data_IF_841321534870
#
_entry.id   IF_841321534870
#
_cell.length_a   1.000
_cell.length_b   1.000
_cell.length_c   1.000
_cell.angle_alpha   90.00
_cell.angle_beta   90.00
_cell.angle_gamma   90.00
#
_symmetry.space_group_name_H-M   'P 1'
#
loop_
_entity.id
_entity.type
_entity.pdbx_description
1 polymer ?
#
# COMPACT_ATOMS: atom_id res chain seq x y z
N UNK A 1 -3.61 7.85 -24.83
CA UNK A 1 -3.78 6.66 -23.98
C UNK A 1 -4.31 6.99 -23.31
N UNK A 2 -5.55 6.80 -22.51
CA UNK A 2 -6.28 7.28 -21.21
C UNK A 2 -5.78 5.95 -20.47
N UNK A 3 -5.12 6.57 -19.28
CA UNK A 3 -4.34 5.61 -18.36
C UNK A 3 -5.37 4.89 -17.34
N UNK A 4 -6.57 3.97 -18.06
CA UNK A 4 -7.56 3.41 -16.89
C UNK A 4 -6.57 3.19 -16.08
N UNK A 5 -6.39 4.10 -14.85
CA UNK A 5 -6.05 3.34 -13.27
C UNK A 5 -6.91 1.82 -12.89
N UNK A 6 -6.55 1.12 -13.44
CA UNK A 6 -6.82 -0.53 -12.93
C UNK A 6 -6.54 -0.33 -11.64
N UNK A 7 -8.04 -0.05 -10.98
CA UNK A 7 -8.12 -0.19 -9.49
C UNK A 7 -7.42 -1.41 -9.40
N UNK A 8 -5.99 -1.49 -8.16
CA UNK A 8 -5.21 -2.28 -7.81
C UNK A 8 -5.78 -3.52 -7.15
N UNK A 9 -5.97 -5.00 -7.98
CA UNK A 9 -6.32 -5.94 -7.50
C UNK A 9 -6.23 -6.31 -6.15
N UNK A 10 -5.83 -5.19 -5.57
CA UNK A 10 -5.61 -5.40 -3.88
C UNK A 10 -6.77 -5.22 -3.19
N UNK A 11 -6.47 -5.70 -2.14
CA UNK A 11 -7.90 -5.46 -1.46
C UNK A 11 -7.50 -4.47 -0.61
N UNK A 12 -7.93 -2.90 -0.51
CA UNK A 12 -7.78 -1.44 0.34
C UNK A 12 -9.38 -1.07 1.00
N UNK A 13 -8.43 -0.72 1.91
CA UNK A 13 -9.64 -0.27 3.64
C UNK A 13 -8.87 0.48 3.98
N UNK A 14 -9.63 1.67 4.05
CA UNK A 14 -9.10 3.20 4.35
C UNK A 14 -10.46 3.51 5.74
N UNK A 15 -9.86 4.11 6.74
CA UNK A 15 -10.29 3.96 8.24
C UNK A 15 -10.36 5.68 8.98
N UNK A 16 -10.39 6.57 8.94
CA UNK A 16 -10.06 7.68 9.46
C UNK A 16 -10.42 7.50 11.46
N UNK A 17 -9.56 8.08 11.80
CA UNK A 17 -10.29 8.25 13.26
C UNK A 17 -10.30 9.66 13.88
N UNK A 18 -10.28 10.17 14.92
CA UNK A 18 -10.33 11.41 15.63
C UNK A 18 -8.84 12.17 15.70
N UNK A 19 -7.75 11.16 15.56
CA UNK A 19 -6.41 11.44 15.89
C UNK A 19 -5.22 11.20 14.04
N UNK A 20 -6.52 11.04 13.07
CA UNK A 20 -5.47 10.71 11.70
C UNK A 20 -6.22 9.38 11.03
N UNK A 21 -5.84 9.14 10.09
CA UNK A 21 -6.33 7.92 8.93
C UNK A 21 -5.50 6.57 8.86
N UNK A 22 -5.96 5.34 8.58
CA UNK A 22 -5.26 4.39 8.00
C UNK A 22 -5.80 3.72 6.77
N UNK A 23 -4.22 3.45 6.16
CA UNK A 23 -4.74 2.67 5.01
C UNK A 23 -4.37 1.44 4.95
N UNK A 24 -5.01 0.29 5.11
CA UNK A 24 -4.53 -1.07 5.30
C UNK A 24 -4.62 -1.72 3.56
N UNK A 25 -4.26 -2.49 3.03
CA UNK A 25 -3.75 -2.97 2.00
C UNK A 25 -3.71 -4.66 1.71
N UNK A 26 -4.02 -5.33 1.58
CA UNK A 26 -3.61 -6.97 1.68
C UNK A 26 -2.97 -7.47 0.76
N UNK A 27 -1.93 -7.75 1.04
CA UNK A 27 -1.13 -8.23 -0.03
C UNK A 27 -0.90 -9.87 -0.02
N UNK A 28 -1.21 -10.63 1.07
CA UNK A 28 -1.65 -12.06 1.13
C UNK A 28 -1.86 -12.89 -0.12
N UNK A 29 -2.93 -12.42 -0.95
CA UNK A 29 -3.46 -12.57 -2.54
C UNK A 29 -2.16 -13.04 -3.51
N UNK A 30 -0.73 -12.04 -2.97
CA UNK A 30 -0.05 -11.89 -4.14
C UNK A 30 0.92 -13.14 -3.94
N UNK A 31 0.79 -13.97 -2.77
CA UNK A 31 1.64 -14.93 -2.04
C UNK A 31 2.91 -14.74 -2.46
N UNK A 32 3.75 -13.32 -1.91
CA UNK A 32 4.66 -12.96 -1.48
C UNK A 32 5.08 -12.73 -0.33
N UNK A 33 6.31 -12.98 0.50
CA UNK A 33 6.82 -12.75 1.94
C UNK A 33 6.97 -11.14 1.70
N UNK A 34 6.91 -10.59 3.27
CA UNK A 34 7.40 -9.19 3.44
C UNK A 34 8.88 -8.80 2.92
N UNK A 35 9.70 -9.86 3.10
CA UNK A 35 10.58 -9.48 2.52
C UNK A 35 11.13 -9.42 0.73
N UNK A 36 10.27 -9.78 0.05
CA UNK A 36 10.02 -9.58 -1.19
C UNK A 36 9.02 -7.90 -1.92
N UNK A 37 8.70 -7.29 -0.62
CA UNK A 37 8.07 -5.70 -0.41
C UNK A 37 8.60 -4.82 -0.23
N UNK A 38 8.62 -3.52 -1.57
CA UNK A 38 9.06 -2.72 -0.90
C UNK A 38 8.11 -1.25 -0.90
N UNK A 39 8.35 -0.20 -0.10
CA UNK A 39 6.91 0.50 -0.17
C UNK A 39 7.57 2.11 0.26
N UNK A 40 7.58 2.23 -0.88
CA UNK A 40 8.09 4.30 -0.62
C UNK A 40 6.68 5.10 -0.92
N UNK A 41 7.10 6.29 0.14
CA UNK A 41 5.63 7.26 0.15
C UNK A 41 6.21 8.39 0.27
N UNK A 42 5.84 8.94 -1.40
CA UNK A 42 6.06 10.08 -1.57
C UNK A 42 4.84 11.35 -1.75
N UNK A 43 4.83 12.18 -0.78
CA UNK A 43 3.37 12.65 -0.64
C UNK A 43 2.44 12.12 -0.13
N UNK A 44 0.63 12.02 -1.15
CA UNK A 44 0.08 11.50 -1.21
C UNK A 44 -0.17 10.53 -1.31
N UNK A 45 0.71 9.22 -1.79
CA UNK A 45 1.19 8.18 -3.03
C UNK A 45 1.82 7.22 -1.62
N UNK A 46 1.58 6.25 -2.28
CA UNK A 46 2.44 5.22 -1.18
C UNK A 46 2.64 4.22 -2.84
N UNK A 47 3.78 3.74 -3.49
CA UNK A 47 4.11 2.84 -3.95
C UNK A 47 4.36 1.82 -3.62
N UNK A 48 4.06 0.50 -3.44
CA UNK A 48 4.52 -0.69 -3.31
C UNK A 48 4.64 -1.57 -4.53
N UNK A 49 6.35 -2.03 -4.58
CA UNK A 49 7.05 -2.75 -5.35
C UNK A 49 6.95 -3.86 -4.92
N UNK A 50 6.74 -4.79 -5.57
CA UNK A 50 6.78 -6.48 -5.36
C UNK A 50 8.08 -7.10 -6.57
N UNK A 51 9.14 -7.66 -5.65
CA UNK A 51 10.14 -8.60 -6.80
C UNK A 51 10.42 -9.87 -5.92
N UNK A 52 9.16 -11.01 -6.22
CA UNK A 52 9.73 -11.90 -6.15
C UNK A 52 9.53 -12.87 -7.46
N UNK A 53 10.76 -13.98 -7.19
CA UNK A 53 11.05 -14.95 -8.21
C UNK A 53 9.59 -15.27 -9.46
N UNK A 54 8.69 -15.43 -9.04
CA UNK A 54 7.14 -15.89 -9.82
C UNK A 54 6.64 -14.26 -9.63
N UNK A 55 6.64 -13.15 -9.67
CA UNK A 55 5.40 -11.72 -9.19
C UNK A 55 6.72 -10.33 -9.28
N UNK A 56 6.74 -9.43 -10.45
CA UNK A 56 7.32 -8.25 -10.63
C UNK A 56 6.22 -7.38 -10.83
N UNK A 57 5.51 -6.98 -9.89
CA UNK A 57 4.50 -5.52 -10.11
C UNK A 57 4.96 -4.31 -8.94
N UNK A 58 4.16 -3.30 -9.70
CA UNK A 58 3.97 -2.36 -8.79
C UNK A 58 2.46 -2.11 -8.53
N UNK A 59 2.24 -1.64 -7.93
CA UNK A 59 0.73 -0.54 -7.18
C UNK A 59 1.10 0.53 -6.63
N UNK A 60 0.29 1.30 -7.26
CA UNK A 60 -0.20 3.03 -6.60
C UNK A 60 -1.13 2.92 -5.49
N UNK A 61 -1.00 3.39 -4.17
CA UNK A 61 -2.01 3.28 -3.55
C UNK A 61 -2.34 5.29 -2.80
N UNK A 62 -3.50 5.51 -3.16
CA UNK A 62 -4.06 7.17 -2.49
C UNK A 62 -3.70 7.16 -1.18
N UNK A 63 -3.10 7.62 -0.96
CA UNK A 63 -3.25 8.43 0.88
C UNK A 63 -3.81 9.25 0.76
N UNK A 64 -4.94 9.47 1.92
CA UNK A 64 -5.85 10.82 2.04
C UNK A 64 -4.76 11.95 2.64
N UNK A 65 -3.40 12.18 2.92
CA UNK A 65 -2.81 12.88 3.72
C UNK A 65 -1.63 12.30 3.74
N UNK A 66 -0.31 13.40 3.61
CA UNK A 66 1.57 13.27 3.35
C UNK A 66 1.37 13.10 4.61
N UNK A 67 2.88 12.18 4.62
CA UNK A 67 3.72 11.83 6.11
C UNK A 67 2.95 10.40 7.04
N UNK A 68 2.26 9.43 5.84
CA UNK A 68 2.22 8.16 6.40
C UNK A 68 3.60 7.69 6.71
N UNK A 69 3.83 6.52 8.12
CA UNK A 69 4.59 5.32 8.55
C UNK A 69 3.51 3.89 8.16
N UNK A 70 4.89 3.65 7.92
CA UNK A 70 4.50 2.31 6.86
C UNK A 70 4.51 1.09 7.67
N UNK A 71 3.90 0.02 8.13
CA UNK A 71 4.21 -1.36 8.86
C UNK A 71 3.73 -2.30 7.67
N UNK A 72 5.04 -3.35 7.54
CA UNK A 72 4.36 -4.58 6.57
C UNK A 72 4.44 -5.68 7.80
N UNK A 73 3.22 -6.91 8.23
CA UNK A 73 3.16 -7.63 8.91
C UNK A 73 2.37 -8.51 8.49
N UNK A 74 2.60 -9.99 7.81
CA UNK A 74 1.99 -11.31 7.83
C UNK A 74 1.34 -10.90 6.35
N UNK A 75 1.84 -9.83 5.15
CA UNK A 75 1.05 -9.79 4.21
C UNK A 75 -0.04 -8.73 4.53
N UNK A 76 0.30 -7.48 5.46
CA UNK A 76 -0.93 -6.49 5.56
C UNK A 76 -0.23 -5.26 5.54
N UNK A 77 0.04 -4.45 4.51
CA UNK A 77 0.32 -3.27 4.74
C UNK A 77 -0.45 -2.47 5.12
N UNK A 78 0.09 -1.71 6.17
CA UNK A 78 -0.65 -0.46 7.15
C UNK A 78 -0.20 0.68 6.88
N UNK A 79 -0.69 1.25 6.34
CA UNK A 79 0.19 3.16 6.26
C UNK A 79 -1.42 3.91 6.83
N UNK A 80 -0.58 4.38 7.97
CA UNK A 80 -1.23 5.38 9.28
C UNK A 80 -0.26 6.79 9.23
N UNK A 81 -1.38 7.59 9.70
CA UNK A 81 -0.90 9.23 9.87
C UNK A 81 -1.30 9.35 11.11
N UNK A 82 -0.88 9.74 12.51
CA UNK A 82 -1.28 10.63 13.51
C UNK A 82 -1.01 12.13 13.55
N UNK A 83 -2.22 12.65 13.73
CA UNK A 83 -1.92 14.43 13.64
C UNK A 83 -1.69 14.77 15.59
#
# INVERSE_FOLDING_TARGET
MDAQTERSPLHVSHTDHDDGWTVAVDLDSLHVSDDHVTVDVIGTEAIVAVDAPHLQTEFDIDLPAAGAVQTLRNGVLTLSQRS
#
